data_IF_782603674449
#
_entry.id   IF_782603674449
#
_cell.length_a   1.000
_cell.length_b   1.000
_cell.length_c   1.000
_cell.angle_alpha   90.00
_cell.angle_beta   90.00
_cell.angle_gamma   90.00
#
_symmetry.space_group_name_H-M   'P 1'
#
loop_
_entity.id
_entity.type
_entity.pdbx_description
1 polymer ?
#
# COMPACT_ATOMS: atom_id res chain seq x y z
N UNK A 1 -18.84 22.41 3.80
CA UNK A 1 -17.71 22.05 3.74
C UNK A 1 -17.10 20.91 4.64
N UNK A 2 -18.03 20.31 5.83
CA UNK A 2 -17.49 19.68 6.38
C UNK A 2 -17.24 18.47 6.02
N UNK A 3 -17.96 18.00 5.27
CA UNK A 3 -17.58 16.91 4.47
C UNK A 3 -16.34 16.72 3.60
N UNK A 4 -15.85 17.55 2.96
CA UNK A 4 -14.64 18.01 1.97
C UNK A 4 -13.57 18.00 3.09
N UNK A 5 -13.69 18.69 3.91
CA UNK A 5 -12.36 18.48 5.34
C UNK A 5 -11.99 17.48 5.80
N UNK A 6 -13.68 16.96 6.06
CA UNK A 6 -13.42 15.12 7.03
C UNK A 6 -12.76 14.11 5.63
N UNK A 7 -12.95 14.26 4.17
CA UNK A 7 -12.06 13.55 3.26
C UNK A 7 -11.00 13.80 3.28
N UNK A 8 -10.49 15.10 3.03
CA UNK A 8 -8.73 15.48 3.20
C UNK A 8 -8.61 15.07 4.35
N UNK A 9 -8.87 15.33 5.54
CA UNK A 9 -8.00 14.60 6.47
C UNK A 9 -7.67 12.80 6.91
N UNK A 10 -9.41 12.22 6.18
CA UNK A 10 -9.27 10.80 6.75
C UNK A 10 -8.40 10.30 4.89
N UNK A 11 -7.50 11.24 4.42
CA UNK A 11 -6.78 11.26 3.48
C UNK A 11 -5.11 10.75 3.83
N UNK A 12 -5.83 12.50 4.36
CA UNK A 12 -4.11 12.66 5.46
C UNK A 12 -3.99 11.31 5.93
N UNK A 13 -4.56 11.27 6.78
CA UNK A 13 -4.10 10.11 8.18
C UNK A 13 -4.12 8.66 7.23
N UNK A 14 -4.68 8.30 6.64
CA UNK A 14 -4.09 6.89 5.70
C UNK A 14 -2.92 6.59 5.30
N UNK A 15 -2.46 8.31 4.51
CA UNK A 15 -0.93 9.03 3.48
C UNK A 15 -0.03 8.42 4.95
N UNK A 16 -0.82 9.25 5.86
CA UNK A 16 0.41 9.32 7.43
C UNK A 16 0.74 7.60 7.67
N UNK A 17 -0.34 6.92 7.77
CA UNK A 17 0.27 5.29 8.09
C UNK A 17 0.13 4.49 7.36
N UNK A 18 0.35 4.87 5.84
CA UNK A 18 1.26 4.20 5.08
C UNK A 18 2.48 4.35 4.71
N UNK A 19 2.82 5.34 5.31
CA UNK A 19 4.03 6.49 5.05
C UNK A 19 4.50 5.60 6.52
N UNK A 20 4.25 5.48 7.50
CA UNK A 20 4.87 5.24 8.49
C UNK A 20 5.05 3.81 8.34
N UNK A 21 3.71 3.09 8.22
CA UNK A 21 4.10 1.30 7.50
C UNK A 21 4.93 1.17 6.74
N UNK A 22 5.45 1.97 5.18
CA UNK A 22 6.18 1.35 4.76
C UNK A 22 7.67 1.94 5.31
N UNK A 23 8.00 2.83 6.40
CA UNK A 23 9.61 3.26 6.76
C UNK A 23 9.62 1.95 7.86
N UNK A 24 8.97 1.58 8.42
CA UNK A 24 8.72 0.24 9.77
C UNK A 24 9.29 -0.74 8.99
N UNK A 25 8.72 -1.51 7.99
CA UNK A 25 8.78 -2.25 6.64
C UNK A 25 10.10 -2.27 6.37
N UNK A 26 10.65 -1.09 5.97
CA UNK A 26 11.94 -0.80 5.18
C UNK A 26 13.16 -0.84 6.47
N UNK A 27 12.94 -0.32 7.24
CA UNK A 27 13.68 -0.46 8.51
C UNK A 27 14.08 -2.00 8.74
N UNK A 28 12.99 -2.49 8.85
CA UNK A 28 12.86 -3.75 9.24
C UNK A 28 13.29 -4.67 8.26
N UNK A 29 13.24 -4.58 6.99
CA UNK A 29 13.90 -5.76 6.03
C UNK A 29 15.67 -5.10 6.03
N UNK A 30 15.57 -4.02 6.40
CA UNK A 30 17.28 -3.45 6.33
C UNK A 30 17.84 -4.22 7.10
N UNK A 31 17.63 -3.87 8.06
CA UNK A 31 18.13 -4.58 9.46
C UNK A 31 17.93 -6.43 9.70
N UNK A 32 16.85 -7.06 9.00
CA UNK A 32 17.00 -8.25 9.01
C UNK A 32 17.98 -8.99 7.83
N UNK A 33 17.90 -8.98 6.79
CA UNK A 33 18.93 -9.03 5.43
C UNK A 33 20.36 -8.03 6.26
N UNK A 34 20.54 -7.48 7.11
CA UNK A 34 21.59 -6.79 7.59
C UNK A 34 22.39 -7.56 8.52
N UNK A 35 21.64 -8.53 9.26
CA UNK A 35 21.66 -9.18 10.50
C UNK A 35 22.57 -11.05 9.99
N UNK A 36 23.10 -11.29 9.22
CA UNK A 36 23.88 -11.86 8.26
C UNK A 36 25.20 -11.32 8.33
N UNK A 37 25.75 -10.75 8.14
CA UNK A 37 26.83 -9.72 8.26
C UNK A 37 26.86 -8.97 6.91
N UNK A 38 27.20 -7.86 7.09
CA UNK A 38 27.17 -6.88 5.73
C UNK A 38 29.21 -7.14 5.31
N UNK A 39 29.50 -8.06 4.75
CA UNK A 39 30.97 -7.68 4.59
C UNK A 39 31.16 -7.20 3.71
N UNK A 40 30.33 -6.47 2.58
CA UNK A 40 30.90 -6.01 1.61
C UNK A 40 29.64 -4.11 1.55
N UNK A 41 30.69 -3.46 0.79
CA UNK A 41 29.83 -2.32 0.46
C UNK A 41 28.89 -2.43 -0.65
N UNK A 42 29.32 -3.49 -1.48
CA UNK A 42 28.25 -3.76 -3.08
C UNK A 42 27.16 -5.08 -2.02
N UNK A 43 27.46 -5.49 -1.35
CA UNK A 43 25.89 -5.95 -0.33
C UNK A 43 25.13 -5.31 0.10
N UNK A 44 25.90 -4.34 0.56
CA UNK A 44 24.88 -3.69 1.50
C UNK A 44 23.96 -2.50 0.63
N UNK A 45 24.55 -2.25 -0.48
CA UNK A 45 23.74 -1.90 -1.84
C UNK A 45 22.71 -2.66 -2.29
N UNK A 46 23.02 -4.15 -2.53
CA UNK A 46 21.99 -4.87 -2.95
C UNK A 46 20.74 -5.03 -1.74
N UNK A 47 20.58 -5.05 -0.46
CA UNK A 47 19.85 -4.84 0.66
C UNK A 47 19.17 -3.83 0.94
N UNK A 48 19.85 -2.67 0.34
CA UNK A 48 19.37 -1.45 -0.04
C UNK A 48 18.21 -1.36 -0.85
N UNK A 49 18.53 -1.71 -2.16
CA UNK A 49 17.86 -2.14 -2.99
C UNK A 49 16.79 -2.70 -3.12
N UNK A 50 16.75 -4.04 -2.87
CA UNK A 50 15.99 -4.74 -2.26
C UNK A 50 14.45 -4.51 -1.52
N UNK A 51 15.15 -4.70 -0.13
CA UNK A 51 14.57 -3.63 0.47
C UNK A 51 13.82 -2.97 0.67
N UNK A 52 14.28 -1.50 -0.70
CA UNK A 52 13.81 -0.73 -1.00
C UNK A 52 12.27 -0.86 -1.86
N UNK A 53 12.49 -2.12 -2.60
CA UNK A 53 12.00 -2.53 -3.82
C UNK A 53 10.78 -3.37 -3.56
N UNK A 54 10.90 -4.21 -2.20
CA UNK A 54 9.94 -4.94 -1.45
C UNK A 54 9.03 -4.11 -0.85
N UNK A 55 9.55 -3.02 0.17
CA UNK A 55 8.80 -1.91 0.98
C UNK A 55 8.17 -1.39 0.10
N UNK A 56 8.58 -0.84 -1.15
CA UNK A 56 7.46 0.04 -2.14
C UNK A 56 6.65 -0.87 -2.67
N UNK A 57 6.97 -1.65 -3.62
CA UNK A 57 6.51 -2.97 -4.08
C UNK A 57 5.10 -3.38 -3.45
N UNK A 58 5.20 -4.32 -2.62
CA UNK A 58 4.18 -4.41 -1.72
C UNK A 58 2.90 -4.34 -1.46
N UNK A 59 3.08 -2.58 -0.78
CA UNK A 59 1.99 -1.29 -0.29
C UNK A 59 1.94 -0.97 -2.06
N UNK A 60 2.36 -1.15 -2.92
CA UNK A 60 1.77 0.00 -3.60
C UNK A 60 0.89 -1.78 -4.86
N UNK A 61 1.42 -2.76 -4.76
CA UNK A 61 0.80 -3.61 -5.23
C UNK A 61 -0.82 -3.97 -4.49
N UNK A 62 -0.82 -3.77 -2.84
CA UNK A 62 -1.72 -3.89 -2.23
C UNK A 62 -2.53 -3.03 -2.64
N UNK A 63 -2.26 -1.64 -2.98
CA UNK A 63 -3.00 -0.10 -3.11
C UNK A 63 -3.80 -0.53 -4.27
N UNK A 64 -2.91 -0.95 -5.61
CA UNK A 64 -3.41 -1.15 -6.66
C UNK A 64 -4.59 -2.25 -6.86
N UNK A 65 -4.52 -3.51 -5.97
CA UNK A 65 -5.49 -4.31 -5.66
C UNK A 65 -6.73 -3.68 -5.21
N UNK A 66 -6.68 -3.20 -4.19
CA UNK A 66 -7.93 -2.64 -3.61
C UNK A 66 -8.44 -1.50 -4.53
N UNK A 67 -7.45 -0.74 -5.31
CA UNK A 67 -8.54 0.23 -5.91
C UNK A 67 -9.53 -0.81 -6.90
N UNK A 68 -8.73 -2.11 -7.72
CA UNK A 68 -9.38 -2.48 -8.36
C UNK A 68 -10.96 -3.01 -7.88
N UNK A 69 -10.60 -3.86 -6.21
CA UNK A 69 -11.62 -4.14 -6.38
C UNK A 69 -12.78 -3.24 -5.75
N UNK A 70 -12.43 -1.88 -5.42
CA UNK A 70 -13.50 -1.07 -5.54
C UNK A 70 -14.15 -0.82 -6.92
N UNK A 71 -13.23 -0.58 -7.78
CA UNK A 71 -14.24 -0.66 -9.54
C UNK A 71 -15.24 -2.14 -9.83
N UNK A 72 -14.53 -2.90 -8.97
CA UNK A 72 -15.64 -4.40 -9.54
C UNK A 72 -17.05 -3.85 -8.46
N UNK A 73 -16.74 -3.78 -7.29
CA UNK A 73 -18.06 -3.83 -6.09
C UNK A 73 -19.15 -2.80 -6.32
N UNK A 74 -18.09 -1.96 -6.97
CA UNK A 74 -19.09 -0.55 -7.76
C UNK A 74 -20.28 -1.24 -9.10
N UNK A 75 -19.30 -1.72 -9.89
CA UNK A 75 -19.95 -2.70 -11.26
C UNK A 75 -21.05 -3.61 -10.64
N UNK A 76 -20.16 -4.32 -9.66
CA UNK A 76 -21.46 -5.56 -8.89
C UNK A 76 -22.90 -5.02 -8.18
N UNK A 77 -22.94 -3.95 -7.56
CA UNK A 77 -23.77 -3.53 -7.14
C UNK A 77 -25.04 -2.13 -8.52
N UNK A 78 -24.08 -1.99 -9.23
CA UNK A 78 -24.67 -1.39 -10.37
C UNK A 78 -25.56 -2.82 -10.89
N UNK A 79 -24.72 -3.71 -11.36
CA UNK A 79 -25.63 -5.10 -11.55
C UNK A 79 -26.75 -5.18 -10.81
N UNK A 80 -26.56 -5.07 -9.74
CA UNK A 80 -27.68 -5.75 -8.94
C UNK A 80 -28.80 -5.16 -8.51
N UNK A 81 -28.55 -3.60 -8.49
CA UNK A 81 -29.77 -2.73 -8.85
C UNK A 81 -30.30 -2.62 -10.17
N UNK A 82 -29.53 -2.93 -11.13
CA UNK A 82 -30.62 -3.28 -12.89
C UNK A 82 -31.00 -4.20 -12.09
N UNK A 83 -30.63 -5.64 -12.09
CA UNK A 83 -31.62 -7.01 -11.17
C UNK A 83 -32.71 -6.65 -10.84
N UNK A 84 -32.89 -5.99 -9.55
CA UNK A 84 -33.26 -5.64 -9.08
C UNK A 84 -34.86 -4.57 -9.37
N UNK A 85 -34.26 -3.75 -10.41
CA UNK A 85 -35.47 -2.86 -11.26
C UNK A 85 -36.27 -4.06 -12.18
N UNK A 86 -35.57 -4.62 -12.56
CA UNK A 86 -36.16 -6.06 -13.93
C UNK A 86 -37.12 -6.95 -13.13
N UNK A 87 -37.50 -7.17 -11.51
CA UNK A 87 -38.45 -8.16 -11.12
C UNK A 87 -39.77 -7.10 -10.66
#
# INVERSE_FOLDING_TARGET
MKEKVKKVLVWIFEFVLFCGYFYVLFVNLVCGFGYGGISSRGQAIKILCASFFLAVGLPGLIWYQHRRLMKLENLLHDLFEICDKIK
#
